data_IF_894912892003
#
_entry.id   IF_894912892003
#
_cell.length_a   1.000
_cell.length_b   1.000
_cell.length_c   1.000
_cell.angle_alpha   90.00
_cell.angle_beta   90.00
_cell.angle_gamma   90.00
#
_symmetry.space_group_name_H-M   'P 1'
#
loop_
_entity.id
_entity.type
_entity.pdbx_description
1 polymer ?
#
# COMPACT_ATOMS: atom_id res chain seq x y z
N UNK A 1 12.17 -12.31 13.30
CA UNK A 1 11.98 -10.44 13.66
C UNK A 1 10.49 -10.05 14.28
N UNK A 2 10.60 -9.49 15.08
CA UNK A 2 9.29 -8.51 15.42
C UNK A 2 9.91 -7.06 16.03
N UNK A 3 9.04 -6.44 16.16
CA UNK A 3 9.47 -4.71 16.97
C UNK A 3 7.54 -4.41 16.59
N UNK A 4 7.56 -3.52 17.43
CA UNK A 4 6.57 -2.42 18.03
C UNK A 4 7.36 -1.36 17.73
N UNK A 5 6.16 -0.12 17.57
CA UNK A 5 6.53 1.25 17.87
C UNK A 5 5.12 1.97 18.35
N UNK A 6 5.20 2.83 18.98
CA UNK A 6 4.63 2.99 19.21
C UNK A 6 3.86 4.57 19.61
N UNK A 7 3.33 5.33 18.71
CA UNK A 7 3.37 7.07 18.47
C UNK A 7 2.10 7.59 19.29
N UNK A 8 1.73 9.16 19.56
CA UNK A 8 1.07 9.48 19.98
C UNK A 8 0.87 11.25 19.30
N UNK A 9 -0.58 10.85 18.79
CA UNK A 9 -1.20 12.14 18.22
C UNK A 9 -2.31 12.76 18.99
N UNK A 10 -1.94 13.50 19.62
CA UNK A 10 -3.52 13.97 20.27
C UNK A 10 -3.59 13.08 21.40
N UNK A 11 -5.48 12.64 21.21
CA UNK A 11 -5.86 11.59 21.94
C UNK A 11 -5.87 10.61 21.50
N UNK A 12 -5.17 9.80 20.72
CA UNK A 12 -4.70 8.88 19.33
C UNK A 12 -3.47 8.19 19.57
N UNK A 13 -3.63 6.80 20.41
CA UNK A 13 -2.34 6.38 20.33
C UNK A 13 -2.07 5.33 18.98
N UNK A 14 -1.08 5.48 18.16
CA UNK A 14 -0.90 4.46 17.31
C UNK A 14 0.57 3.10 17.31
N UNK A 15 0.35 2.19 17.10
CA UNK A 15 0.55 1.05 17.92
C UNK A 15 1.54 0.61 16.18
N UNK A 16 2.49 0.42 15.94
CA UNK A 16 2.93 0.00 14.64
C UNK A 16 3.71 -1.77 14.64
N UNK A 17 3.05 -2.54 14.11
CA UNK A 17 3.99 -3.61 14.62
C UNK A 17 4.16 -4.13 13.36
N UNK A 18 5.71 -4.49 13.36
CA UNK A 18 6.08 -5.40 11.76
C UNK A 18 6.62 -6.63 12.52
N UNK A 19 6.51 -7.41 11.75
CA UNK A 19 7.10 -8.94 11.83
C UNK A 19 7.65 -9.49 10.25
N UNK A 20 8.71 -10.17 10.56
CA UNK A 20 9.38 -10.59 9.50
C UNK A 20 9.27 -12.13 9.42
N UNK A 21 8.74 -12.66 8.97
CA UNK A 21 8.74 -14.49 8.44
C UNK A 21 9.01 -14.58 7.30
N UNK A 22 10.07 -15.30 7.42
CA UNK A 22 10.82 -16.18 5.93
C UNK A 22 11.34 -14.63 5.58
N UNK A 23 10.30 -14.62 4.04
CA UNK A 23 10.38 -13.79 3.01
C UNK A 23 8.75 -12.51 3.06
N UNK A 24 8.17 -12.75 4.30
CA UNK A 24 7.48 -11.86 3.95
C UNK A 24 7.28 -11.12 5.31
N UNK A 25 7.31 -9.59 5.03
CA UNK A 25 7.26 -8.62 5.64
C UNK A 25 5.37 -8.21 6.24
N UNK A 26 5.18 -8.43 7.43
CA UNK A 26 3.60 -8.18 8.24
C UNK A 26 3.78 -6.51 8.47
N UNK A 27 2.94 -5.69 8.25
CA UNK A 27 2.59 -4.53 8.83
C UNK A 27 1.04 -4.26 9.26
N UNK A 28 1.37 -3.95 10.66
CA UNK A 28 0.05 -3.81 11.28
C UNK A 28 0.03 -2.11 12.03
N UNK A 29 -1.08 -1.19 11.74
CA UNK A 29 -1.05 -0.48 12.19
C UNK A 29 -2.62 0.10 13.23
N UNK A 30 -2.51 -0.02 14.50
CA UNK A 30 -3.62 0.28 14.94
C UNK A 30 -4.12 1.56 16.15
N UNK A 31 -5.40 2.26 15.69
CA UNK A 31 -5.74 3.83 15.96
C UNK A 31 -6.37 3.95 17.21
N UNK A 32 -6.08 3.55 18.33
CA UNK A 32 -6.92 4.05 19.38
C UNK A 32 -6.57 4.99 20.07
N UNK A 33 -8.56 5.56 20.33
CA UNK A 33 -8.59 6.68 20.73
C UNK A 33 -8.84 6.54 22.43
N UNK A 34 -7.67 7.23 23.35
CA UNK A 34 -7.49 6.89 24.46
C UNK A 34 -8.07 8.23 25.48
N UNK A 35 -8.93 9.34 24.70
CA UNK A 35 -9.80 10.08 24.99
C UNK A 35 -11.02 9.46 25.67
N UNK A 36 -11.96 10.19 26.22
CA UNK A 36 -12.58 10.13 27.15
C UNK A 36 -13.85 10.77 25.89
N UNK A 37 -13.71 11.06 24.81
CA UNK A 37 -14.54 11.84 23.70
C UNK A 37 -14.48 10.70 22.60
N UNK A 38 -15.49 11.06 21.89
CA UNK A 38 -15.36 10.18 20.21
C UNK A 38 -14.53 11.12 19.68
N UNK A 39 -13.29 10.21 18.77
CA UNK A 39 -12.68 11.77 17.96
C UNK A 39 -12.45 10.85 16.37
N UNK A 40 -12.70 11.38 15.62
CA UNK A 40 -12.34 11.23 13.99
C UNK A 40 -10.87 11.29 13.50
N UNK A 41 -10.51 9.85 12.78
CA UNK A 41 -9.26 10.42 12.56
C UNK A 41 -9.53 10.30 11.11
N UNK A 42 -8.95 11.08 10.31
CA UNK A 42 -8.89 11.49 8.87
C UNK A 42 -7.51 11.94 7.64
N UNK A 43 -7.53 11.45 6.60
CA UNK A 43 -6.36 12.31 5.85
C UNK A 43 -5.43 11.10 6.17
N UNK A 44 -5.40 9.97 7.12
CA UNK A 44 -4.37 9.19 7.17
C UNK A 44 -3.61 8.68 5.53
N UNK A 45 -2.80 8.83 5.15
CA UNK A 45 -1.65 8.12 3.74
C UNK A 45 -0.80 7.52 4.42
N UNK A 46 -0.56 6.05 4.26
CA UNK A 46 0.77 5.64 4.71
C UNK A 46 1.39 5.28 3.66
N UNK A 47 2.69 5.49 3.52
CA UNK A 47 3.87 5.62 2.62
C UNK A 47 4.17 3.79 2.49
N UNK A 48 4.14 3.55 1.50
CA UNK A 48 4.75 1.89 1.04
C UNK A 48 6.26 2.01 0.65
N UNK A 49 6.67 0.94 0.58
CA UNK A 49 8.02 0.93 0.16
C UNK A 49 8.41 1.24 -1.11
N UNK A 50 7.42 1.38 -1.81
CA UNK A 50 7.15 1.50 -3.94
C UNK A 50 7.63 3.10 -3.80
N UNK A 51 8.94 3.58 -4.42
CA UNK A 51 9.02 4.66 -4.91
C UNK A 51 10.16 4.45 -6.51
N UNK A 52 9.73 5.31 -7.30
CA UNK A 52 10.46 5.46 -8.59
C UNK A 52 10.98 6.90 -8.04
N UNK A 53 12.60 6.18 -8.09
CA UNK A 53 13.66 7.28 -8.50
C UNK A 53 14.70 7.14 -9.67
N UNK A 54 14.76 7.87 -10.26
CA UNK A 54 15.40 7.69 -11.95
C UNK A 54 15.88 9.05 -12.24
N UNK A 55 17.26 8.85 -13.04
CA UNK A 55 17.64 9.97 -13.80
C UNK A 55 17.45 10.52 -15.00
N UNK A 56 16.66 9.75 -15.52
CA UNK A 56 16.14 10.35 -16.82
C UNK A 56 15.18 8.86 -17.16
N UNK A 57 13.97 9.06 -18.12
CA UNK A 57 13.21 8.19 -18.76
C UNK A 57 13.60 7.29 -19.26
N UNK A 58 14.67 6.69 -20.05
CA UNK A 58 15.02 5.71 -20.54
C UNK A 58 15.66 4.47 -19.63
N UNK A 59 16.07 5.11 -18.56
CA UNK A 59 16.75 4.65 -17.02
C UNK A 59 15.20 3.98 -16.45
N UNK A 60 14.20 4.46 -16.39
CA UNK A 60 12.83 4.59 -16.03
C UNK A 60 11.81 3.73 -16.88
N UNK A 61 11.94 4.13 -18.19
CA UNK A 61 11.07 2.59 -18.70
C UNK A 61 11.57 1.22 -18.70
N UNK A 62 13.42 0.81 -18.50
CA UNK A 62 13.83 -0.27 -18.99
C UNK A 62 14.16 -0.46 -17.63
N UNK A 63 14.23 -0.08 -16.81
CA UNK A 63 14.96 -0.38 -15.09
C UNK A 63 14.09 -0.24 -14.09
N UNK A 64 13.08 0.48 -13.50
CA UNK A 64 12.72 0.97 -12.60
C UNK A 64 11.32 -0.03 -12.45
N UNK A 65 10.65 0.05 -11.20
CA UNK A 65 9.43 -0.60 -10.98
C UNK A 65 8.09 0.06 -11.55
N UNK A 66 7.01 -0.82 -12.24
CA UNK A 66 5.87 -0.50 -12.67
C UNK A 66 4.88 -1.57 -11.73
N UNK A 67 3.99 -0.23 -11.19
CA UNK A 67 3.07 -0.71 -10.01
C UNK A 67 1.49 -1.15 -10.60
N UNK A 68 1.30 -2.06 -10.51
CA UNK A 68 -0.27 -1.90 -10.65
C UNK A 68 -1.14 -2.07 -9.34
N UNK A 69 -1.76 -1.14 -8.77
CA UNK A 69 -2.56 -1.06 -7.50
C UNK A 69 -4.14 -1.10 -8.08
N UNK A 70 -4.63 -2.09 -6.84
CA UNK A 70 -6.08 -2.47 -6.84
C UNK A 70 -6.72 -1.33 -5.22
N UNK A 71 -7.38 -0.15 -5.55
CA UNK A 71 -7.92 0.20 -4.20
C UNK A 71 -9.10 -0.05 -3.59
N UNK A 72 -9.50 -1.54 -3.99
CA UNK A 72 -10.82 -2.03 -3.96
C UNK A 72 -11.07 -2.40 -2.24
N UNK A 73 -11.08 -1.34 -1.48
CA UNK A 73 -11.19 -1.32 0.23
C UNK A 73 -10.62 -2.30 0.68
N UNK A 74 -11.27 -3.60 1.11
CA UNK A 74 -10.33 -4.68 1.82
C UNK A 74 -9.79 -5.27 1.25
N UNK A 75 -9.78 -5.34 -0.43
CA UNK A 75 -9.79 -6.33 -1.00
C UNK A 75 -7.98 -5.62 -2.05
N UNK A 76 -7.50 -4.66 -1.65
CA UNK A 76 -6.35 -3.98 -1.85
C UNK A 76 -4.76 -4.39 -2.30
N UNK A 77 -4.47 -4.42 -2.88
CA UNK A 77 -3.09 -4.78 -2.95
C UNK A 77 -2.19 -3.67 -4.22
N UNK A 78 -1.39 -4.06 -4.23
CA UNK A 78 -0.27 -3.46 -5.02
C UNK A 78 0.94 -4.52 -5.51
N UNK A 79 0.80 -4.87 -6.92
CA UNK A 79 1.66 -5.73 -7.60
C UNK A 79 2.59 -4.71 -8.32
N UNK A 80 3.50 -5.09 -7.83
CA UNK A 80 5.02 -4.26 -8.12
C UNK A 80 5.76 -4.76 -9.18
N UNK A 81 5.93 -4.90 -10.67
CA UNK A 81 7.36 -5.47 -11.30
C UNK A 81 8.36 -4.38 -11.86
N UNK A 82 9.38 -5.02 -11.68
CA UNK A 82 10.74 -4.66 -11.90
C UNK A 82 10.77 -4.03 -13.30
N UNK A 83 10.95 -2.70 -14.36
CA UNK A 83 10.74 -2.57 -15.56
C UNK A 83 11.97 -3.19 -16.37
N UNK A 84 11.97 -4.31 -17.20
CA UNK A 84 13.00 -4.86 -17.55
C UNK A 84 12.59 -6.71 -17.19
N UNK A 85 11.59 -6.52 -16.54
CA UNK A 85 11.11 -8.58 -16.06
C UNK A 85 12.06 -8.93 -15.14
N UNK A 86 13.21 -8.37 -14.73
CA UNK A 86 13.95 -9.69 -13.84
C UNK A 86 12.97 -9.51 -12.30
N UNK A 87 13.47 -11.08 -11.84
CA UNK A 87 12.41 -11.18 -10.53
C UNK A 87 13.78 -11.22 -9.56
N UNK A 88 13.59 -10.85 -7.94
CA UNK A 88 12.22 -10.63 -7.66
C UNK A 88 11.74 -9.66 -7.84
N UNK A 89 10.07 -9.50 -8.06
CA UNK A 89 9.69 -8.34 -7.59
C UNK A 89 9.08 -8.33 -6.43
N UNK A 90 7.91 -7.46 -6.11
CA UNK A 90 7.56 -6.98 -4.93
C UNK A 90 6.01 -7.08 -5.09
N UNK A 91 4.88 -7.44 -4.23
CA UNK A 91 3.48 -7.77 -3.77
C UNK A 91 3.28 -7.68 -2.34
N UNK A 92 2.18 -5.76 -2.42
CA UNK A 92 1.84 -6.07 -1.17
C UNK A 92 0.02 -6.36 -1.13
N UNK A 93 -0.47 -7.58 0.09
CA UNK A 93 -1.60 -7.17 0.08
C UNK A 93 -2.39 -6.83 1.58
N UNK A 94 -3.31 -6.19 1.21
CA UNK A 94 -4.25 -5.94 2.51
C UNK A 94 -4.89 -7.46 2.97
N UNK A 95 -4.78 -7.52 4.61
CA UNK A 95 -5.05 -8.65 4.97
C UNK A 95 -5.97 -8.39 6.20
N UNK A 96 -6.27 -6.36 6.83
CA UNK A 96 -7.13 -6.19 7.38
C UNK A 96 -7.23 -4.82 7.35
N UNK A 97 -8.59 -4.07 7.60
CA UNK A 97 -8.98 -3.41 7.12
C UNK A 97 -9.18 -2.81 5.94
N UNK A 98 -9.20 -1.69 5.48
CA UNK A 98 -9.68 -1.02 4.14
C UNK A 98 -8.67 0.10 3.93
N UNK A 99 -9.05 0.29 2.16
CA UNK A 99 -7.85 1.55 1.50
C UNK A 99 -9.07 2.44 1.03
N UNK A 100 -8.88 3.71 1.05
CA UNK A 100 -10.07 4.60 0.49
C UNK A 100 -9.91 4.77 -0.86
N UNK A 101 -8.31 5.39 -1.12
CA UNK A 101 -8.22 5.60 -2.54
C UNK A 101 -6.13 5.31 -2.11
N UNK A 102 -5.80 5.87 -3.30
CA UNK A 102 -3.90 5.72 -3.15
C UNK A 102 -3.59 7.26 -3.41
N UNK A 103 -2.33 7.91 -3.79
CA UNK A 103 -1.65 9.08 -3.91
C UNK A 103 -0.84 8.25 -4.92
N UNK A 104 0.22 9.28 -5.21
CA UNK A 104 1.22 9.52 -5.56
C UNK A 104 2.25 10.75 -5.56
N UNK A 105 2.75 10.51 -3.82
CA UNK A 105 3.45 11.78 -3.45
C UNK A 105 4.99 11.72 -4.10
N UNK A 106 4.93 13.38 -4.76
CA UNK A 106 6.27 13.92 -4.93
C UNK A 106 7.28 13.96 -3.92
N UNK A 107 8.44 13.18 -3.51
CA UNK A 107 9.09 13.35 -2.94
C UNK A 107 10.21 14.67 -3.07
N UNK A 108 10.65 15.28 -2.34
CA UNK A 108 11.45 16.75 -1.97
C UNK A 108 10.82 18.06 -3.00
N UNK A 109 10.84 18.65 -2.62
CA UNK A 109 10.58 20.07 -2.88
C UNK A 109 12.07 20.58 -3.47
N UNK A 110 12.53 20.42 -3.38
CA UNK A 110 13.61 20.57 -4.49
C UNK A 110 13.56 20.70 -6.20
N UNK A 111 12.96 22.18 -6.04
CA UNK A 111 12.77 22.96 -6.78
C UNK A 111 13.51 22.73 -8.25
N UNK A 112 13.96 22.17 -8.70
CA UNK A 112 14.99 21.52 -9.73
C UNK A 112 14.98 19.77 -9.97
N UNK A 113 14.88 19.26 -9.02
CA UNK A 113 15.35 17.66 -9.62
C UNK A 113 13.98 17.32 -9.60
N UNK A 114 13.91 17.07 -11.17
CA UNK A 114 12.63 15.74 -11.58
C UNK A 114 13.08 14.68 -11.07
N UNK A 115 14.17 14.47 -10.72
CA UNK A 115 14.56 12.98 -10.31
C UNK A 115 13.94 12.43 -9.30
N UNK A 116 12.83 12.57 -8.31
CA UNK A 116 12.68 12.78 -7.28
C UNK A 116 10.88 12.12 -7.47
N UNK A 117 10.76 10.94 -8.18
CA UNK A 117 9.66 10.46 -7.68
C UNK A 117 8.70 10.17 -6.77
N UNK A 118 7.40 9.85 -7.27
CA UNK A 118 6.24 9.88 -5.81
C UNK A 118 6.82 8.58 -5.23
N UNK A 119 5.98 8.76 -3.64
CA UNK A 119 6.06 7.76 -2.97
C UNK A 119 4.75 7.12 -2.98
N UNK A 120 4.36 5.74 -3.40
CA UNK A 120 2.67 5.37 -3.15
C UNK A 120 2.11 5.51 -1.95
N UNK A 121 1.22 6.51 -1.49
CA UNK A 121 0.61 6.79 -0.28
C UNK A 121 -0.81 5.99 -0.30
N UNK A 122 -1.16 4.37 0.74
CA UNK A 122 -1.95 3.99 0.59
C UNK A 122 -3.27 5.34 1.45
N UNK A 123 -4.21 5.50 1.24
CA UNK A 123 -5.00 6.32 2.51
C UNK A 123 -6.18 5.41 2.58
N UNK A 124 -6.01 5.87 4.07
CA UNK A 124 -7.07 5.06 4.72
C UNK A 124 -8.50 5.68 4.91
N UNK A 125 -9.81 5.45 5.05
CA UNK A 125 -11.16 5.55 5.19
C UNK A 125 -11.24 6.88 6.45
N UNK A 126 -12.23 7.98 5.98
CA UNK A 126 -11.93 8.31 8.15
C UNK A 126 -13.05 7.50 8.59
N UNK A 127 -12.64 7.35 9.65
CA UNK A 127 -12.93 6.96 10.98
C UNK A 127 -13.61 7.36 11.89
N UNK A 128 -14.81 7.08 12.50
CA UNK A 128 -14.92 8.10 13.94
C UNK A 128 -14.63 6.57 15.05
N UNK A 129 -13.74 6.88 16.01
CA UNK A 129 -13.61 6.36 16.92
C UNK A 129 -14.16 6.48 18.35
N UNK A 130 -14.68 5.79 19.18
CA UNK A 130 -15.59 5.80 20.02
C UNK A 130 -14.22 5.74 21.53
N UNK A 131 -14.28 6.54 22.41
CA UNK A 131 -13.48 6.65 23.94
C UNK A 131 -13.14 4.90 23.78
N UNK A 132 -12.27 4.78 23.95
CA UNK A 132 -11.33 3.68 23.97
C UNK A 132 -11.72 2.14 22.83
N UNK A 133 -12.34 2.91 21.88
CA UNK A 133 -12.67 1.65 20.77
C UNK A 133 -10.93 2.03 19.39
N UNK A 134 -11.03 1.13 18.82
CA UNK A 134 -10.25 1.31 17.40
C UNK A 134 -9.61 0.95 16.39
N UNK A 135 -9.12 1.13 15.23
CA UNK A 135 -9.50 0.82 14.03
C UNK A 135 -7.80 0.33 13.89
N UNK A 136 -7.58 -1.02 13.14
CA UNK A 136 -6.62 -1.76 12.45
C UNK A 136 -6.66 -1.67 11.26
N UNK A 137 -5.33 -1.30 10.68
CA UNK A 137 -5.31 -1.67 8.97
C UNK A 137 -3.95 -2.37 9.09
N UNK A 138 -3.72 -3.61 8.77
CA UNK A 138 -2.49 -4.78 8.09
C UNK A 138 -2.50 -5.04 6.83
N UNK A 139 -1.50 -4.90 6.15
CA UNK A 139 -0.82 -5.80 5.03
C UNK A 139 0.34 -6.78 4.91
N UNK A 140 0.72 -7.27 4.08
CA UNK A 140 1.85 -7.93 4.12
C UNK A 140 2.41 -7.97 2.21
N UNK A 141 4.22 -7.73 2.49
CA UNK A 141 4.94 -7.29 1.44
C UNK A 141 5.59 -8.61 1.56
N UNK A 142 5.56 -9.36 0.46
CA UNK A 142 6.16 -10.47 0.05
C UNK A 142 6.67 -10.31 -1.76
N UNK A 143 8.07 -11.06 -2.08
CA UNK A 143 8.67 -11.07 -3.11
C UNK A 143 7.82 -12.19 -3.97
N UNK A 144 7.85 -11.67 -5.10
CA UNK A 144 7.15 -12.87 -6.66
C UNK A 144 7.98 -12.97 -7.58
N UNK A 145 7.76 -14.15 -8.58
CA UNK A 145 8.31 -13.97 -9.71
C UNK A 145 7.59 -13.45 -11.00
N UNK A 146 6.57 -12.85 -10.60
CA UNK A 146 5.59 -12.74 -11.56
C UNK A 146 4.35 -12.35 -11.64
N UNK A 147 2.97 -11.76 -12.55
CA UNK A 147 1.97 -11.96 -12.16
C UNK A 147 1.45 -13.09 -11.75
N UNK A 148 1.72 -14.55 -12.73
CA UNK A 148 0.72 -15.01 -12.24
C UNK A 148 1.35 -15.82 -10.54
N UNK A 149 2.47 -15.36 -10.36
CA UNK A 149 3.10 -16.16 -8.82
C UNK A 149 2.44 -15.09 -8.14
N UNK A 150 2.38 -13.59 -8.29
CA UNK A 150 1.87 -12.61 -7.10
C UNK A 150 0.59 -13.43 -7.10
N UNK A 151 -0.60 -13.49 -8.18
CA UNK A 151 -1.90 -13.62 -8.26
C UNK A 151 -2.34 -15.28 -6.98
N UNK A 152 -1.06 -16.28 -7.64
CA UNK A 152 -1.49 -17.25 -6.35
C UNK A 152 -1.02 -16.82 -5.15
N UNK A 153 0.11 -15.80 -4.24
CA UNK A 153 0.19 -15.73 -3.19
C UNK A 153 -1.13 -14.78 -2.65
N UNK A 154 -1.55 -14.03 -3.75
CA UNK A 154 -3.02 -12.98 -3.54
C UNK A 154 -3.90 -13.72 -2.82
N UNK A 155 -4.30 -14.62 -3.71
CA UNK A 155 -5.28 -15.87 -3.28
C UNK A 155 -5.06 -16.54 -1.94
N UNK A 156 -3.88 -17.16 -1.78
CA UNK A 156 -3.62 -17.60 -0.61
C UNK A 156 -3.88 -16.71 0.61
N UNK A 157 -3.68 -15.83 0.49
CA UNK A 157 -3.76 -14.74 1.40
C UNK A 157 -5.25 -14.56 1.56
N UNK A 158 -6.52 -14.88 1.00
CA UNK A 158 -7.68 -15.08 1.18
C UNK A 158 -8.27 -13.69 0.36
N UNK A 159 -7.69 -12.98 -0.16
CA UNK A 159 -7.59 -11.87 -1.36
C UNK A 159 -8.24 -12.33 -2.52
N UNK A 160 -8.76 -10.74 -3.39
CA UNK A 160 -9.41 -10.94 -4.75
C UNK A 160 -8.94 -10.74 -5.66
N UNK A 161 -8.35 -11.63 -6.83
CA UNK A 161 -8.24 -11.16 -8.28
C UNK A 161 -9.06 -11.16 -9.18
N UNK A 162 -8.92 -9.54 -9.41
CA UNK A 162 -9.66 -9.29 -10.54
C UNK A 162 -9.02 -9.21 -11.85
N UNK A 163 -9.53 -9.31 -12.97
CA UNK A 163 -8.65 -9.45 -14.31
C UNK A 163 -10.14 -9.12 -15.01
N UNK A 164 -10.32 -8.26 -16.31
CA UNK A 164 -10.77 -8.33 -17.84
C UNK A 164 -10.22 -8.91 -18.67
N UNK A 165 -10.71 -9.20 -20.18
CA UNK A 165 -9.97 -9.19 -21.14
C UNK A 165 -9.99 -7.94 -21.72
N UNK A 166 -10.76 -6.96 -21.69
CA UNK A 166 -10.24 -5.83 -22.22
C UNK A 166 -10.88 -4.82 -21.42
N UNK A 167 -10.36 -3.59 -20.99
CA UNK A 167 -9.90 -2.34 -20.01
C UNK A 167 -11.19 -1.46 -20.56
N UNK A 168 -10.79 -1.00 -22.43
CA UNK A 168 -11.41 0.31 -22.44
C UNK A 168 -12.11 -0.88 -23.93
N UNK A 169 -13.77 0.08 -23.85
CA UNK A 169 -14.70 -0.16 -24.42
C UNK A 169 -15.38 0.99 -25.59
N UNK A 170 -15.50 0.85 -26.75
CA UNK A 170 -16.49 1.97 -27.56
C UNK A 170 -17.97 1.65 -27.11
N UNK A 171 -18.30 3.15 -27.30
CA UNK A 171 -19.89 3.15 -26.87
C UNK A 171 -20.74 2.06 -27.71
N UNK A 172 -21.49 1.54 -26.70
CA UNK A 172 -22.22 0.74 -27.15
C UNK A 172 -21.55 -1.16 -27.27
N UNK A 173 -20.99 -1.34 -26.95
CA UNK A 173 -19.85 -2.62 -26.69
C UNK A 173 -19.76 -3.21 -25.53
N UNK A 174 -20.35 -4.38 -25.21
CA UNK A 174 -21.15 -5.08 -24.49
C UNK A 174 -19.87 -5.79 -23.87
#
# INVERSE_FOLDING_TARGET
FEQTQVYRVGNIRIDVKRSLDHDRLTERYTFTNTGQTCTRISDIGIYTPFNDNYPDATTCIHSRTHAHIWDGESAAYVNALRMGGTAPHLGLVLTEGSIKSYDILERGIDKGNSHTRGVIALNLPDTLLQSGSSYSIQWSLFPHLGNEDFKNKLLQQGSVWMSCNKYMFEKGEK
#
